data_IF_004854184374
#
_entry.id   IF_004854184374
#
_cell.length_a   1.000
_cell.length_b   1.000
_cell.length_c   1.000
_cell.angle_alpha   90.00
_cell.angle_beta   90.00
_cell.angle_gamma   90.00
#
_symmetry.space_group_name_H-M   'P 1'
#
loop_
_entity.id
_entity.type
_entity.pdbx_description
1 polymer ?
#
# COMPACT_ATOMS: atom_id res chain seq x y z
N UNK A 1 -19.55 2.55 75.85
CA UNK A 1 -19.04 1.77 76.59
C UNK A 1 -18.12 0.36 75.90
N UNK A 2 -17.42 0.04 77.22
CA UNK A 2 -16.78 -1.17 76.64
C UNK A 2 -17.30 -2.52 76.72
N UNK A 3 -16.94 -3.22 76.07
CA UNK A 3 -15.52 -4.32 75.96
C UNK A 3 -15.07 -4.93 74.50
N UNK A 4 -14.38 -5.26 74.26
CA UNK A 4 -12.99 -6.22 74.40
C UNK A 4 -12.59 -7.27 73.87
N UNK A 5 -11.34 -7.52 73.17
CA UNK A 5 -10.76 -8.22 73.49
C UNK A 5 -10.47 -9.80 73.58
N UNK A 6 -10.00 -10.68 72.90
CA UNK A 6 -8.92 -10.87 72.30
C UNK A 6 -8.91 -12.05 71.07
N UNK A 7 -8.51 -12.78 70.05
CA UNK A 7 -6.90 -12.54 70.62
C UNK A 7 -6.25 -13.09 69.03
N UNK A 8 -4.53 -12.95 68.86
CA UNK A 8 -3.92 -13.69 68.44
C UNK A 8 -3.67 -15.66 67.60
N UNK A 9 -2.88 -15.77 66.74
CA UNK A 9 -1.58 -15.54 66.63
C UNK A 9 -0.95 -15.95 65.18
N UNK A 10 0.11 -15.39 65.02
CA UNK A 10 0.88 -15.75 63.44
C UNK A 10 0.54 -15.73 62.11
N UNK A 11 1.44 -16.47 61.23
CA UNK A 11 2.57 -16.34 61.06
C UNK A 11 3.52 -15.26 59.71
N UNK A 12 4.71 -15.54 60.05
CA UNK A 12 5.45 -14.53 59.18
C UNK A 12 5.02 -14.80 57.85
N UNK A 13 5.07 -13.41 56.90
CA UNK A 13 5.77 -13.42 55.45
C UNK A 13 6.42 -12.09 54.96
N UNK A 14 7.34 -11.60 55.71
CA UNK A 14 7.78 -10.03 55.20
C UNK A 14 8.92 -10.20 54.43
N UNK A 15 8.29 -10.30 53.13
CA UNK A 15 8.91 -10.38 51.46
C UNK A 15 9.39 -9.24 51.09
N UNK A 16 9.43 -8.34 51.82
CA UNK A 16 9.60 -6.61 51.25
C UNK A 16 11.16 -7.25 50.37
N UNK A 17 10.72 -7.25 48.78
CA UNK A 17 12.10 -8.29 47.78
C UNK A 17 12.29 -6.73 47.62
N UNK A 18 12.98 -5.39 48.32
CA UNK A 18 14.13 -4.42 47.99
C UNK A 18 14.61 -4.77 47.43
N UNK A 19 14.88 -5.01 46.06
CA UNK A 19 16.05 -4.22 45.00
C UNK A 19 16.94 -3.21 45.63
N UNK A 20 17.82 -3.65 46.45
CA UNK A 20 18.62 -2.30 46.46
C UNK A 20 19.26 -2.17 45.29
N UNK A 21 19.00 -0.85 44.57
CA UNK A 21 19.65 -0.42 43.48
C UNK A 21 20.70 0.35 44.16
N UNK A 22 21.74 -0.56 43.56
CA UNK A 22 22.80 -0.01 43.36
C UNK A 22 23.43 1.13 42.47
N UNK A 23 22.93 2.09 43.49
CA UNK A 23 23.75 3.38 42.42
C UNK A 23 25.79 3.62 42.68
N UNK A 24 25.96 3.00 41.73
CA UNK A 24 27.46 2.66 40.98
C UNK A 24 27.87 4.26 41.00
N UNK A 25 29.00 4.65 42.40
CA UNK A 25 29.74 5.90 41.97
C UNK A 25 31.29 5.61 41.29
N UNK A 26 30.59 6.47 40.39
CA UNK A 26 32.14 6.53 39.05
C UNK A 26 32.53 7.47 39.14
N UNK A 27 33.02 8.17 40.22
CA UNK A 27 33.80 8.73 40.95
C UNK A 27 35.23 8.08 41.71
N UNK A 28 34.39 6.69 41.90
CA UNK A 28 35.46 5.53 42.97
C UNK A 28 36.70 5.61 42.31
N UNK A 29 37.66 5.91 42.47
CA UNK A 29 39.13 5.14 42.16
C UNK A 29 39.41 3.57 42.03
N UNK A 30 38.51 2.92 42.83
CA UNK A 30 38.56 1.54 42.71
C UNK A 30 37.37 0.73 42.54
N UNK A 31 36.94 1.20 41.57
CA UNK A 31 35.72 0.99 40.74
C UNK A 31 36.46 0.41 39.22
N UNK A 32 37.16 -0.26 38.99
CA UNK A 32 37.39 -0.96 37.94
C UNK A 32 36.18 -1.43 37.25
N UNK A 33 35.74 -0.47 36.26
CA UNK A 33 34.90 -0.88 35.67
C UNK A 33 35.55 -2.38 34.34
N UNK A 34 34.65 -3.63 34.82
CA UNK A 34 34.95 -4.64 33.95
C UNK A 34 34.63 -4.43 32.60
N UNK A 35 35.95 -4.14 31.57
CA UNK A 35 36.16 -3.91 30.07
C UNK A 35 35.67 -5.64 29.55
N UNK A 36 35.06 -6.15 29.98
CA UNK A 36 34.81 -7.76 29.65
C UNK A 36 36.20 -8.75 29.12
N UNK A 37 37.51 -8.17 29.89
CA UNK A 37 38.33 -9.09 29.30
C UNK A 37 38.03 -10.38 29.55
N UNK A 38 37.42 -10.59 28.97
CA UNK A 38 37.67 -12.81 28.57
C UNK A 38 37.96 -12.82 27.52
N UNK A 39 39.20 -13.70 27.55
CA UNK A 39 39.79 -14.09 26.70
C UNK A 39 38.73 -14.79 25.36
N UNK A 40 37.65 -15.02 25.44
CA UNK A 40 36.63 -15.91 24.76
C UNK A 40 36.07 -14.83 23.54
N UNK A 41 36.64 -13.45 23.45
CA UNK A 41 36.61 -13.07 22.15
C UNK A 41 37.07 -13.88 20.72
N UNK A 42 36.68 -14.06 19.57
CA UNK A 42 37.16 -15.44 18.98
C UNK A 42 38.40 -15.12 18.20
N UNK A 43 39.13 -15.66 18.32
CA UNK A 43 40.45 -15.52 17.71
C UNK A 43 40.60 -14.30 16.12
N UNK A 44 40.78 -13.26 16.65
CA UNK A 44 40.71 -12.17 15.78
C UNK A 44 40.24 -12.12 14.24
N UNK A 45 39.36 -12.34 13.76
CA UNK A 45 38.44 -12.13 12.97
C UNK A 45 39.46 -11.37 11.55
N UNK A 46 39.83 -12.07 10.48
CA UNK A 46 40.27 -11.04 9.84
C UNK A 46 39.18 -10.07 9.49
N UNK A 47 39.65 -8.39 8.99
CA UNK A 47 38.53 -7.58 8.75
C UNK A 47 37.46 -8.13 7.91
N UNK A 48 37.76 -8.67 6.91
CA UNK A 48 37.16 -9.10 5.43
C UNK A 48 35.93 -10.28 6.26
N UNK A 49 36.49 -11.16 6.98
CA UNK A 49 35.09 -12.13 7.89
C UNK A 49 34.39 -11.42 8.52
N UNK A 50 34.76 -9.59 9.43
CA UNK A 50 34.33 -9.61 10.33
C UNK A 50 33.10 -8.86 9.95
N UNK A 51 33.54 -8.34 8.22
CA UNK A 51 32.34 -7.41 7.44
C UNK A 51 31.51 -8.27 6.35
N UNK A 52 31.72 -9.53 6.52
CA UNK A 52 30.90 -11.10 5.77
C UNK A 52 29.59 -11.31 7.44
N UNK A 53 30.48 -11.47 8.63
CA UNK A 53 29.56 -11.65 9.47
C UNK A 53 28.52 -10.23 9.96
N UNK A 54 28.99 -9.37 10.01
CA UNK A 54 28.36 -8.10 10.26
C UNK A 54 26.94 -8.12 9.06
N UNK A 55 27.14 -7.85 7.74
CA UNK A 55 26.33 -8.26 6.80
C UNK A 55 25.35 -9.38 6.71
N UNK A 56 25.80 -10.92 6.92
CA UNK A 56 25.40 -12.05 7.02
C UNK A 56 23.99 -11.24 8.61
N UNK A 57 24.65 -10.85 9.71
CA UNK A 57 23.46 -10.05 10.67
C UNK A 57 22.55 -8.99 10.06
N UNK A 58 23.04 -8.31 9.58
CA UNK A 58 22.28 -7.30 9.22
C UNK A 58 20.96 -7.72 8.30
N UNK A 59 21.63 -8.88 7.07
CA UNK A 59 20.43 -9.63 6.39
C UNK A 59 19.53 -10.26 7.30
N UNK A 60 19.77 -11.06 8.10
CA UNK A 60 19.30 -12.34 8.55
C UNK A 60 18.44 -11.10 10.09
N UNK A 61 18.62 -10.07 9.76
CA UNK A 61 17.37 -8.49 10.57
C UNK A 61 16.69 -8.54 9.23
N UNK A 62 17.12 -8.25 8.45
CA UNK A 62 15.73 -7.27 7.42
C UNK A 62 15.01 -8.52 6.86
N UNK A 63 15.55 -9.94 6.91
CA UNK A 63 14.90 -11.33 6.74
C UNK A 63 13.71 -11.37 7.36
N UNK A 64 13.94 -11.11 9.42
CA UNK A 64 12.91 -11.06 10.17
C UNK A 64 12.34 -9.97 9.88
N UNK A 65 12.50 -8.96 10.06
CA UNK A 65 11.63 -7.85 8.98
C UNK A 65 10.44 -8.30 7.63
N UNK A 66 11.03 -8.69 7.06
CA UNK A 66 10.39 -8.82 5.76
C UNK A 66 9.20 -9.94 6.02
N UNK A 67 9.55 -10.83 6.34
CA UNK A 67 8.62 -11.69 7.15
C UNK A 67 7.42 -11.65 8.02
N UNK A 68 8.12 -10.69 8.98
CA UNK A 68 7.16 -10.08 9.55
C UNK A 68 6.29 -8.55 9.14
N UNK A 69 6.23 -7.78 7.94
CA UNK A 69 5.89 -7.15 7.13
C UNK A 69 5.04 -7.81 6.18
N UNK A 70 5.24 -9.47 5.92
CA UNK A 70 4.41 -10.13 4.96
C UNK A 70 3.51 -10.66 6.07
N UNK A 71 3.68 -10.87 7.12
CA UNK A 71 2.81 -11.71 8.49
C UNK A 71 1.60 -10.82 8.53
N UNK A 72 2.32 -9.56 8.81
CA UNK A 72 1.24 -8.14 9.25
C UNK A 72 0.26 -8.00 8.54
N UNK A 73 0.96 -8.03 6.80
CA UNK A 73 -0.33 -7.23 6.14
C UNK A 73 -1.30 -8.07 5.69
N UNK A 74 -0.17 -10.11 5.79
CA UNK A 74 -1.47 -10.92 5.43
C UNK A 74 -2.60 -10.91 6.48
N UNK A 75 -2.17 -10.67 7.42
CA UNK A 75 -3.41 -11.12 9.15
C UNK A 75 -3.62 -9.69 9.19
N UNK A 76 -3.54 -8.38 8.26
CA UNK A 76 -4.09 -6.95 8.47
C UNK A 76 -4.96 -6.67 8.09
N UNK A 77 -4.73 -7.34 6.65
CA UNK A 77 -5.65 -6.35 5.26
C UNK A 77 -6.18 -7.47 4.29
N UNK A 78 -5.82 -8.63 4.13
CA UNK A 78 -6.49 -9.62 3.51
C UNK A 78 -6.85 -11.25 3.84
N UNK A 79 -6.24 -11.45 5.13
CA UNK A 79 -6.37 -12.95 5.83
C UNK A 79 -8.13 -12.93 5.90
N UNK A 80 -8.97 -14.13 4.88
CA UNK A 80 -10.30 -14.08 5.03
C UNK A 80 -10.48 -13.08 4.56
N UNK A 81 -10.49 -12.19 3.45
CA UNK A 81 -11.31 -11.21 3.46
C UNK A 81 -11.44 -11.07 1.69
N UNK A 82 -12.74 -11.15 1.69
CA UNK A 82 -13.57 -10.78 0.18
C UNK A 82 -13.63 -9.24 0.13
N UNK A 83 -12.76 -8.54 -0.67
CA UNK A 83 -13.16 -7.16 -0.67
C UNK A 83 -14.36 -6.95 -1.96
N UNK A 84 -15.16 -5.93 -1.77
CA UNK A 84 -16.01 -5.70 -3.00
C UNK A 84 -15.78 -3.86 -3.33
N UNK A 85 -15.82 -3.56 -4.31
CA UNK A 85 -15.57 -1.98 -4.38
C UNK A 85 -15.96 -1.83 -6.41
N UNK A 86 -16.52 -0.67 -5.95
CA UNK A 86 -16.21 0.26 -7.42
C UNK A 86 -14.46 1.40 -7.46
N UNK A 87 -14.16 0.94 -8.82
CA UNK A 87 -12.70 1.38 -9.04
C UNK A 87 -12.94 2.95 -10.33
N UNK A 88 -12.52 3.33 -9.93
CA UNK A 88 -12.09 4.53 -11.27
C UNK A 88 -10.55 4.42 -11.64
N UNK A 89 -10.30 4.02 -12.35
CA UNK A 89 -9.24 3.97 -13.38
C UNK A 89 -9.19 5.57 -13.91
N UNK A 90 -8.18 6.71 -14.19
CA UNK A 90 -8.38 7.17 -14.42
C UNK A 90 -6.78 7.35 -15.63
N UNK A 91 -6.77 7.30 -16.96
CA UNK A 91 -5.66 7.26 -17.94
C UNK A 91 -5.17 8.73 -17.83
N UNK A 92 -3.94 8.85 -18.15
CA UNK A 92 -2.84 10.28 -18.49
C UNK A 92 -3.15 10.46 -19.88
N UNK A 93 -3.12 11.64 -20.16
CA UNK A 93 -3.40 12.25 -21.47
C UNK A 93 -1.56 11.66 -22.20
N UNK A 94 -1.16 11.58 -21.22
CA UNK A 94 0.49 10.89 -21.99
C UNK A 94 0.43 9.92 -22.50
N UNK A 95 -0.08 8.92 -22.25
CA UNK A 95 -0.47 7.74 -22.98
C UNK A 95 -1.52 7.44 -23.55
N UNK A 96 -2.73 8.55 -23.89
CA UNK A 96 -3.80 8.08 -25.14
C UNK A 96 -3.93 9.36 -26.14
N UNK A 97 -3.55 10.46 -25.93
CA UNK A 97 -3.07 11.40 -26.82
C UNK A 97 -1.97 12.56 -26.46
N UNK A 98 -0.82 12.09 -27.18
CA UNK A 98 0.54 13.08 -27.07
C UNK A 98 0.56 14.42 -27.08
N UNK A 99 0.58 15.20 -26.11
CA UNK A 99 0.88 16.81 -26.06
C UNK A 99 -0.42 17.42 -25.62
N UNK A 100 -1.56 16.72 -24.93
CA UNK A 100 -2.75 16.67 -24.55
C UNK A 100 -2.71 17.23 -22.94
N UNK A 101 -2.53 18.86 -22.83
CA UNK A 101 -2.22 19.27 -21.40
C UNK A 101 -3.45 20.37 -20.70
N UNK A 102 -3.23 20.13 -19.37
CA UNK A 102 -4.14 21.24 -18.77
C UNK A 102 -3.52 22.56 -18.75
N UNK A 103 -4.78 23.31 -18.27
CA UNK A 103 -4.32 24.72 -18.08
C UNK A 103 -2.57 25.42 -17.70
N UNK A 104 -2.43 24.06 -16.38
CA UNK A 104 -1.48 24.60 -16.08
C UNK A 104 -0.02 23.75 -16.47
N UNK A 105 -0.02 23.63 -17.98
CA UNK A 105 0.80 22.59 -18.39
C UNK A 105 0.67 20.99 -18.10
N UNK A 106 0.62 20.58 -17.32
CA UNK A 106 0.33 19.49 -16.74
C UNK A 106 -0.19 18.35 -17.50
N UNK A 107 -0.27 16.82 -17.80
CA UNK A 107 -0.49 15.71 -18.34
C UNK A 107 -1.99 15.91 -18.03
N UNK A 108 -3.36 15.72 -18.47
CA UNK A 108 -4.63 15.73 -18.35
C UNK A 108 -4.96 14.08 -17.47
N UNK A 109 -5.47 13.88 -16.76
CA UNK A 109 -5.94 12.73 -16.06
C UNK A 109 -7.84 12.24 -17.16
N UNK A 110 -7.85 11.57 -17.53
CA UNK A 110 -9.54 11.41 -18.26
C UNK A 110 -10.01 10.13 -17.20
N UNK A 111 -11.09 11.07 -16.53
CA UNK A 111 -12.26 10.10 -15.59
C UNK A 111 -13.01 9.55 -16.76
N UNK A 112 -13.06 7.82 -16.22
CA UNK A 112 -13.58 6.88 -17.59
C UNK A 112 -15.06 7.18 -17.35
N UNK A 113 -16.11 7.48 -18.18
CA UNK A 113 -17.68 7.22 -18.35
C UNK A 113 -18.25 5.94 -17.57
N UNK A 114 -17.34 5.26 -17.05
CA UNK A 114 -17.88 4.19 -15.70
C UNK A 114 -16.73 3.69 -15.02
N UNK A 115 -17.03 3.39 -13.82
CA UNK A 115 -16.73 3.07 -12.58
C UNK A 115 -16.30 1.24 -13.15
N UNK A 116 -15.47 0.85 -13.06
CA UNK A 116 -15.29 -0.63 -12.90
C UNK A 116 -15.69 -1.12 -11.63
N UNK A 117 -16.33 -2.37 -11.51
CA UNK A 117 -16.90 -3.66 -10.52
C UNK A 117 -15.57 -4.11 -10.21
N UNK A 118 -15.54 -4.63 -9.11
CA UNK A 118 -13.81 -5.62 -8.80
C UNK A 118 -14.21 -6.47 -7.40
N UNK A 119 -13.80 -7.63 -7.38
CA UNK A 119 -13.86 -8.37 -6.25
C UNK A 119 -12.88 -9.25 -6.10
N UNK A 120 -12.35 -8.55 -4.65
CA UNK A 120 -10.74 -8.97 -4.25
C UNK A 120 -10.80 -10.23 -3.46
N UNK A 121 -10.16 -11.24 -3.78
CA UNK A 121 -10.09 -11.88 -2.36
C UNK A 121 -8.29 -11.94 -2.60
N UNK A 122 -7.62 -12.97 -1.12
CA UNK A 122 -6.30 -12.99 -1.21
C UNK A 122 -6.38 -14.30 -0.52
N UNK A 123 -5.24 -15.12 -0.99
CA UNK A 123 -5.02 -16.45 -0.05
C UNK A 123 -3.70 -16.79 -0.13
N UNK A 124 -3.18 -17.26 1.25
CA UNK A 124 -1.91 -18.04 1.54
C UNK A 124 -1.79 -19.02 0.71
N UNK A 125 -1.04 -19.05 -0.38
CA UNK A 125 -0.65 -20.55 -1.28
C UNK A 125 0.79 -20.86 -0.41
N UNK A 126 1.33 -22.27 -0.08
CA UNK A 126 2.67 -22.64 0.21
C UNK A 126 3.33 -22.97 -1.13
N UNK A 127 4.22 -22.53 -1.40
CA UNK A 127 5.36 -23.13 -2.88
C UNK A 127 5.61 -24.42 -2.59
N UNK A 128 5.41 -25.34 -1.36
CA UNK A 128 5.81 -26.36 -1.50
C UNK A 128 7.23 -26.72 -2.06
N UNK A 129 8.47 -25.37 -1.62
CA UNK A 129 9.90 -25.82 -1.72
C UNK A 129 10.10 -25.14 -0.01
N UNK A 130 10.39 -26.80 0.29
CA UNK A 130 11.22 -26.47 1.95
C UNK A 130 12.22 -27.34 1.37
N UNK A 131 13.03 -26.11 1.80
CA UNK A 131 14.88 -26.01 1.89
C UNK A 131 15.14 -25.92 3.39
N UNK A 132 15.18 -27.31 3.99
CA UNK A 132 15.99 -27.95 5.54
C UNK A 132 17.01 -27.15 6.02
N UNK A 133 17.77 -26.76 4.92
CA UNK A 133 19.14 -25.60 5.88
C UNK A 133 19.02 -24.37 6.13
N UNK A 134 17.09 -23.65 5.75
CA UNK A 134 17.44 -22.31 5.65
C UNK A 134 16.11 -22.36 6.22
N UNK A 135 15.14 -22.66 6.57
CA UNK A 135 13.77 -22.83 7.54
C UNK A 135 12.89 -21.60 6.49
N UNK A 136 12.71 -21.24 5.37
CA UNK A 136 12.30 -20.64 4.66
C UNK A 136 10.37 -20.99 4.25
N UNK A 137 9.49 -20.37 5.01
CA UNK A 137 8.38 -20.99 4.09
C UNK A 137 8.15 -20.35 3.11
N UNK A 138 8.04 -20.54 1.71
CA UNK A 138 8.32 -20.01 0.74
C UNK A 138 6.69 -19.77 0.51
N UNK A 139 6.01 -19.07 1.05
CA UNK A 139 4.26 -18.55 1.13
C UNK A 139 4.29 -17.85 0.14
N UNK A 140 3.25 -17.66 -0.75
CA UNK A 140 2.94 -16.72 -1.17
C UNK A 140 1.60 -15.94 -1.13
N UNK A 141 1.21 -14.84 -0.95
CA UNK A 141 0.29 -14.39 -1.12
C UNK A 141 -0.50 -14.47 -2.33
N UNK A 142 -1.59 -14.76 -2.91
CA UNK A 142 -2.03 -15.08 -3.89
C UNK A 142 -3.16 -13.81 -4.07
N UNK A 143 -3.30 -13.11 -4.99
CA UNK A 143 -3.76 -12.32 -4.76
C UNK A 143 -4.76 -12.09 -6.09
N UNK A 144 -6.38 -12.06 -6.27
CA UNK A 144 -6.86 -12.41 -7.50
C UNK A 144 -7.91 -11.09 -7.10
N UNK A 145 -7.34 -10.32 -8.32
CA UNK A 145 -8.43 -8.69 -8.47
C UNK A 145 -9.07 -9.25 -9.63
N UNK A 146 -10.25 -9.95 -9.82
CA UNK A 146 -11.60 -10.45 -10.53
C UNK A 146 -12.47 -8.95 -10.70
N UNK A 147 -12.47 -8.59 -12.33
CA UNK A 147 -13.65 -7.70 -12.68
C UNK A 147 -15.08 -8.56 -12.64
N UNK A 148 -15.76 -7.99 -12.28
CA UNK A 148 -17.44 -8.33 -12.28
C UNK A 148 -17.74 -7.29 -13.57
N UNK A 149 -18.09 -8.52 -15.26
CA UNK A 149 -18.98 -7.38 -16.07
C UNK A 149 -20.63 -7.71 -15.63
N UNK A 150 -21.55 -7.10 -16.44
CA UNK A 150 -22.72 -6.72 -15.38
C UNK A 150 -23.60 -8.51 -16.06
N UNK A 151 -23.12 -8.97 -16.74
CA UNK A 151 -23.86 -10.80 -16.84
C UNK A 151 -23.70 -11.31 -15.60
N UNK A 152 -22.37 -11.38 -14.96
CA UNK A 152 -22.03 -11.73 -13.69
C UNK A 152 -22.48 -10.95 -12.56
N UNK A 153 -23.13 -9.83 -12.63
CA UNK A 153 -24.01 -9.25 -11.66
C UNK A 153 -24.96 -9.96 -11.39
N UNK A 154 -25.79 -10.03 -12.57
CA UNK A 154 -27.03 -10.75 -13.04
C UNK A 154 -27.58 -12.39 -12.28
N UNK A 155 -26.23 -12.83 -12.57
CA UNK A 155 -26.00 -14.54 -11.68
C UNK A 155 -25.52 -14.44 -10.57
N UNK A 156 -25.23 -13.32 -10.32
CA UNK A 156 -24.57 -13.46 -8.38
C UNK A 156 -26.06 -13.06 -7.59
N UNK A 157 -26.79 -11.95 -8.39
CA UNK A 157 -28.16 -11.88 -8.08
C UNK A 157 -28.98 -12.65 -7.98
N UNK A 158 -29.11 -13.80 -9.01
CA UNK A 158 -29.86 -15.07 -9.55
C UNK A 158 -29.38 -15.80 -8.03
N UNK A 159 -28.67 -16.39 -8.14
CA UNK A 159 -28.24 -17.37 -7.20
C UNK A 159 -28.29 -16.85 -5.82
N UNK A 160 -27.97 -15.44 -5.22
CA UNK A 160 -28.54 -15.33 -3.61
C UNK A 160 -30.20 -15.57 -3.84
N UNK A 161 -30.94 -14.85 -4.14
CA UNK A 161 -32.19 -15.02 -5.14
C UNK A 161 -32.97 -16.52 -4.57
N UNK A 162 -32.26 -17.31 -5.04
CA UNK A 162 -32.66 -19.10 -5.31
C UNK A 162 -31.89 -19.70 -3.86
N UNK A 163 -30.61 -18.83 -3.10
CA UNK A 163 -30.70 -19.65 -1.89
C UNK A 163 -31.49 -19.18 -0.83
N UNK A 164 -32.61 -17.92 -0.95
CA UNK A 164 -33.39 -17.08 -0.20
C UNK A 164 -34.83 -17.83 -0.33
N UNK A 165 -35.39 -18.29 -1.35
CA UNK A 165 -36.37 -18.75 -1.97
C UNK A 165 -36.72 -20.45 -1.36
N UNK A 166 -35.69 -21.35 -0.56
CA UNK A 166 -36.21 -22.17 0.01
C UNK A 166 -36.72 -22.00 1.31
N UNK A 167 -36.70 -20.57 2.08
CA UNK A 167 -37.19 -19.92 3.46
C UNK A 167 -38.51 -19.88 3.17
N UNK A 168 -39.13 -20.66 3.23
CA UNK A 168 -40.92 -20.84 2.30
C UNK A 168 -41.72 -19.91 3.00
N UNK A 169 -41.84 -18.95 2.24
CA UNK A 169 -43.27 -17.81 2.78
C UNK A 169 -43.44 -17.45 1.41
N UNK A 170 -45.02 -17.23 1.28
CA UNK A 170 -45.90 -17.45 0.02
C UNK A 170 -45.45 -16.21 -0.95
N UNK A 171 -45.43 -16.58 -2.04
CA UNK A 171 -45.84 -16.22 -3.25
C UNK A 171 -47.27 -14.76 -3.90
N UNK A 172 -47.29 -13.75 -3.29
CA UNK A 172 -48.55 -13.22 -3.05
C UNK A 172 -48.77 -12.54 -4.86
N UNK A 173 -50.10 -13.42 -5.54
CA UNK A 173 -49.83 -13.07 -7.05
C UNK A 173 -50.23 -11.15 -7.38
N UNK A 174 -48.99 -10.74 -7.94
CA UNK A 174 -48.91 -9.52 -8.77
C UNK A 174 -47.91 -9.54 -9.85
N UNK A 175 -47.31 -10.67 -10.75
CA UNK A 175 -46.46 -10.88 -12.08
C UNK A 175 -47.82 -11.64 -13.12
N UNK A 176 -48.76 -10.66 -13.13
CA UNK A 176 -49.84 -11.45 -14.40
C UNK A 176 -50.56 -10.31 -14.61
N UNK A 177 -49.67 -9.61 -15.17
CA UNK A 177 -50.02 -8.33 -16.03
C UNK A 177 -48.53 -7.33 -16.79
N UNK A 178 -47.79 -7.99 -17.64
CA UNK A 178 -46.90 -7.61 -18.52
C UNK A 178 -46.40 -8.49 -19.73
N UNK A 179 -47.58 -9.27 -20.39
CA UNK A 179 -47.17 -9.41 -21.48
C UNK A 179 -48.79 -8.51 -22.26
N UNK A 180 -48.15 -8.44 -23.63
CA UNK A 180 -49.26 -8.09 -24.94
C UNK A 180 -48.96 -6.07 -24.34
N UNK A 181 -48.32 -5.90 -25.68
CA UNK A 181 -48.30 -5.15 -26.42
C UNK A 181 -47.24 -4.66 -27.03
N UNK A 182 -47.57 -3.68 -28.53
CA UNK A 182 -47.15 -3.62 -29.25
C UNK A 182 -45.63 -3.77 -30.18
N UNK A 183 -45.70 -4.90 -31.55
CA UNK A 183 -45.14 -4.58 -32.30
C UNK A 183 -45.23 -3.66 -32.79
N UNK A 184 -44.15 -2.98 -33.09
CA UNK A 184 -43.65 -1.48 -33.49
C UNK A 184 -42.71 -1.14 -34.45
N UNK A 185 -41.79 -1.80 -35.15
CA UNK A 185 -40.58 -1.52 -36.14
C UNK A 185 -40.50 -0.44 -36.38
N UNK A 186 -39.43 0.58 -36.36
CA UNK A 186 -38.47 1.10 -36.30
C UNK A 186 -37.41 1.20 -36.16
N UNK A 187 -35.78 0.79 -37.64
CA UNK A 187 -34.96 0.35 -37.52
C UNK A 187 -33.78 1.78 -37.10
N UNK A 188 -33.24 2.02 -36.02
CA UNK A 188 -32.30 2.96 -35.49
C UNK A 188 -31.04 2.82 -36.46
N UNK A 189 -30.07 3.82 -36.94
CA UNK A 189 -28.86 3.69 -37.51
C UNK A 189 -28.30 2.97 -36.63
N UNK A 190 -27.48 1.80 -36.65
CA UNK A 190 -26.00 1.46 -35.56
C UNK A 190 -25.30 2.40 -36.04
N UNK A 191 -24.83 3.12 -35.14
CA UNK A 191 -23.76 3.50 -35.14
C UNK A 191 -22.74 2.68 -34.36
N UNK A 192 -21.63 2.37 -34.65
CA UNK A 192 -20.26 1.73 -34.73
C UNK A 192 -20.25 2.16 -33.02
N UNK A 193 -20.28 2.41 -31.60
CA UNK A 193 -20.05 2.48 -30.35
C UNK A 193 -19.30 1.57 -30.47
N UNK A 194 -17.55 1.59 -30.53
CA UNK A 194 -16.92 0.90 -30.56
C UNK A 194 -16.50 0.92 -29.01
N UNK A 195 -17.09 0.44 -28.25
CA UNK A 195 -17.34 0.04 -26.59
C UNK A 195 -16.14 -0.39 -26.35
N UNK A 196 -14.45 0.11 -26.30
CA UNK A 196 -13.21 -0.43 -26.18
C UNK A 196 -13.78 -1.36 -25.08
N UNK A 197 -13.06 -2.50 -25.35
CA UNK A 197 -13.51 -3.63 -23.54
C UNK A 197 -12.24 -3.51 -23.23
N UNK A 198 -12.56 -3.27 -21.70
CA UNK A 198 -11.97 -2.46 -20.49
C UNK A 198 -11.57 -3.96 -20.33
N UNK A 199 -10.43 -4.45 -20.64
CA UNK A 199 -9.93 -5.42 -20.47
C UNK A 199 -8.88 -5.29 -19.06
N UNK A 200 -9.11 -5.79 -18.36
CA UNK A 200 -8.82 -5.96 -16.64
C UNK A 200 -7.79 -5.99 -16.67
N UNK A 201 -6.75 -4.82 -16.73
CA UNK A 201 -4.91 -4.82 -16.88
C UNK A 201 -4.85 -5.47 -15.40
N UNK A 202 -4.26 -6.49 -15.23
CA UNK A 202 -3.71 -7.08 -13.67
C UNK A 202 -2.21 -5.85 -13.49
N UNK A 203 -2.78 -5.44 -12.62
CA UNK A 203 -2.08 -4.55 -12.21
C UNK A 203 -0.95 -5.01 -10.83
N UNK A 204 -0.57 -6.09 -10.51
CA UNK A 204 0.17 -6.97 -9.37
C UNK A 204 0.40 -8.14 -10.80
N UNK A 205 1.90 -8.60 -10.23
CA UNK A 205 1.75 -10.15 -10.56
C UNK A 205 0.89 -10.41 -9.83
N UNK A 206 0.55 -11.75 -10.01
CA UNK A 206 -0.58 -12.87 -8.94
C UNK A 206 -0.21 -13.45 -8.09
N UNK A 207 1.22 -13.62 -7.59
CA UNK A 207 1.79 -13.78 -6.56
C UNK A 207 2.54 -12.78 -5.40
N UNK A 208 2.53 -12.20 -4.48
CA UNK A 208 3.14 -11.75 -3.49
C UNK A 208 4.12 -12.48 -2.92
N UNK A 209 5.12 -12.66 -2.99
CA UNK A 209 6.72 -13.47 -2.54
C UNK A 209 6.95 -12.06 -1.19
N UNK A 210 7.72 -12.84 0.34
CA UNK A 210 8.25 -12.14 1.38
C UNK A 210 8.95 -11.49 0.46
N UNK A 211 9.67 -11.47 -0.16
CA UNK A 211 10.79 -10.43 -1.02
C UNK A 211 10.17 -9.26 -2.06
N UNK A 212 8.31 -9.23 -2.18
CA UNK A 212 7.81 -8.32 -2.44
C UNK A 212 8.05 -6.89 -0.90
N UNK A 213 8.03 -7.20 -0.05
CA UNK A 213 7.69 -7.00 1.32
C UNK A 213 8.94 -6.02 1.69
N UNK A 214 10.25 -6.25 0.97
CA UNK A 214 11.84 -6.02 1.28
C UNK A 214 11.85 -4.37 0.76
N UNK A 215 11.62 -3.61 1.82
CA UNK A 215 12.35 -2.17 1.75
C UNK A 215 14.01 -2.30 2.00
N UNK A 216 14.47 -1.25 1.48
CA UNK A 216 15.65 -0.86 1.46
C UNK A 216 15.60 -0.35 2.88
N UNK A 217 14.54 0.67 3.28
CA UNK A 217 14.15 0.92 4.46
C UNK A 217 12.67 1.10 4.89
N UNK A 218 12.43 1.38 5.85
CA UNK A 218 10.90 1.47 6.61
C UNK A 218 9.69 0.33 6.29
N UNK A 219 9.00 0.48 7.12
CA UNK A 219 7.83 -0.37 7.70
C UNK A 219 7.00 -0.56 6.41
N UNK A 220 6.29 -1.61 5.40
CA UNK A 220 5.58 -1.33 4.57
C UNK A 220 3.80 -1.28 5.04
N UNK A 221 3.87 -2.09 6.43
CA UNK A 221 2.32 -1.44 7.47
C UNK A 221 2.58 -0.64 8.10
N UNK A 222 1.93 0.29 8.76
CA UNK A 222 2.11 1.34 9.68
C UNK A 222 0.72 1.32 10.32
N UNK A 223 0.09 0.89 11.68
CA UNK A 223 -1.57 1.33 11.78
C UNK A 223 -2.20 0.83 10.49
N UNK A 224 -2.98 1.46 10.20
CA UNK A 224 -4.11 1.24 9.84
C UNK A 224 -3.87 1.47 7.72
N UNK A 225 -2.37 1.96 7.33
CA UNK A 225 -1.75 1.81 6.46
C UNK A 225 -1.10 0.95 6.26
N UNK A 226 -1.05 0.94 4.63
CA UNK A 226 0.04 -0.31 4.39
C UNK A 226 0.64 0.21 2.90
N UNK A 227 1.61 -0.81 2.41
CA UNK A 227 2.19 0.15 0.59
C UNK A 227 2.78 -1.16 0.11
N UNK A 228 2.29 -1.35 -1.25
CA UNK A 228 2.77 -2.18 -2.07
C UNK A 228 3.71 -1.61 -3.15
N UNK A 229 4.46 -2.54 -3.82
CA UNK A 229 5.58 -1.67 -4.55
C UNK A 229 6.13 -2.78 -5.58
N UNK A 230 5.96 -2.93 -6.93
CA UNK A 230 6.09 -4.14 -7.68
C UNK A 230 7.09 -3.29 -9.48
N UNK A 231 7.78 -3.63 -10.06
CA UNK A 231 8.78 -3.39 -10.90
C UNK A 231 9.41 -4.44 -11.68
N UNK A 232 9.54 -3.96 -12.88
CA UNK A 232 9.97 -4.72 -14.14
C UNK A 232 11.30 -3.53 -14.67
N UNK A 233 12.47 -4.23 -14.38
CA UNK A 233 13.93 -3.92 -15.10
C UNK A 233 13.95 -3.35 -16.50
N UNK A 234 14.51 -2.74 -16.95
CA UNK A 234 14.45 -2.51 -18.28
C UNK A 234 15.84 -3.18 -18.58
N UNK A 235 15.04 -4.03 -20.15
CA UNK A 235 15.76 -4.58 -20.94
C UNK A 235 15.75 -6.42 -20.09
N UNK A 236 14.98 -6.63 -19.25
CA UNK A 236 14.23 -7.64 -18.73
C UNK A 236 13.54 -8.16 -19.72
N UNK A 237 13.23 -9.10 -19.99
CA UNK A 237 11.81 -9.66 -20.95
C UNK A 237 11.17 -10.22 -19.50
N UNK A 238 10.02 -10.06 -19.61
CA UNK A 238 8.93 -9.72 -18.78
C UNK A 238 8.95 -11.30 -18.32
N UNK A 239 8.62 -11.67 -17.42
CA UNK A 239 9.49 -13.17 -16.40
C UNK A 239 8.99 -14.07 -17.55
N UNK A 240 9.48 -15.28 -17.67
CA UNK A 240 9.73 -16.43 -17.98
C UNK A 240 10.27 -16.91 -17.22
N UNK A 241 9.64 -17.73 -16.29
CA UNK A 241 9.93 -18.56 -15.14
C UNK A 241 11.38 -18.83 -14.75
N UNK A 242 11.97 -17.48 -13.76
CA UNK A 242 13.35 -18.33 -13.57
C UNK A 242 13.49 -18.53 -12.13
N UNK A 243 14.78 -19.35 -12.11
CA UNK A 243 15.17 -20.00 -11.01
C UNK A 243 15.17 -19.09 -10.09
N UNK A 244 14.74 -19.59 -8.39
CA UNK A 244 15.08 -18.72 -7.54
C UNK A 244 16.58 -17.50 -7.19
N UNK A 245 16.01 -16.73 -6.88
CA UNK A 245 16.80 -15.65 -7.10
C UNK A 245 18.09 -15.63 -6.00
N UNK A 246 19.33 -15.34 -6.41
CA UNK A 246 20.57 -15.44 -5.60
C UNK A 246 19.74 -13.94 -4.20
N UNK A 247 20.93 -14.31 -2.90
CA UNK A 247 20.78 -12.84 -2.46
C UNK A 247 21.35 -11.97 -2.82
N UNK A 248 22.51 -12.07 -3.68
CA UNK A 248 22.81 -11.08 -4.84
C UNK A 248 21.87 -10.48 -5.73
N UNK A 249 21.27 -11.17 -6.49
CA UNK A 249 19.94 -10.60 -7.21
C UNK A 249 18.88 -9.99 -6.59
N UNK A 250 18.32 -10.15 -5.10
CA UNK A 250 17.67 -9.95 -4.18
C UNK A 250 18.26 -7.92 -3.88
N UNK A 251 19.66 -7.99 -3.53
CA UNK A 251 20.01 -6.43 -3.49
C UNK A 251 20.06 -6.33 -4.44
N UNK A 252 20.13 -6.54 -5.81
CA UNK A 252 19.87 -5.23 -6.99
C UNK A 252 18.49 -5.74 -7.39
N UNK A 253 17.64 -6.16 -7.07
CA UNK A 253 16.24 -6.29 -7.16
C UNK A 253 15.22 -5.41 -6.95
N UNK A 254 15.45 -4.16 -5.93
CA UNK A 254 15.51 -3.00 -6.27
C UNK A 254 16.07 -1.89 -6.60
N UNK A 255 16.86 -2.21 -7.85
CA UNK A 255 17.72 -1.28 -8.18
C UNK A 255 17.59 -1.53 -9.34
N UNK A 256 16.67 -0.50 -10.40
CA UNK A 256 16.71 -0.07 -11.97
C UNK A 256 17.83 0.90 -12.41
N UNK A 257 18.23 1.09 -13.82
CA UNK A 257 16.42 1.64 -14.42
C UNK A 257 15.55 0.55 -14.34
N UNK A 258 14.19 0.79 -14.17
CA UNK A 258 12.96 0.21 -14.52
C UNK A 258 12.66 0.47 -15.93
N UNK A 259 12.27 -0.53 -16.21
CA UNK A 259 10.73 -0.06 -17.95
C UNK A 259 9.36 -0.19 -16.98
N UNK A 260 8.80 -0.60 -15.94
CA UNK A 260 7.56 -0.08 -15.21
C UNK A 260 7.48 -0.15 -13.68
N UNK A 261 6.51 0.47 -13.35
CA UNK A 261 7.11 0.60 -11.74
C UNK A 261 5.17 0.67 -10.92
N UNK A 262 4.95 -0.36 -10.69
CA UNK A 262 3.12 -0.06 -9.88
C UNK A 262 3.59 -0.33 -8.39
N UNK A 263 2.91 1.00 -7.85
CA UNK A 263 2.77 0.82 -6.30
C UNK A 263 1.42 1.08 -5.73
N UNK A 264 0.98 0.53 -4.86
CA UNK A 264 -0.19 0.79 -4.04
C UNK A 264 0.50 1.82 -2.86
N UNK A 265 -0.47 2.73 -2.49
CA UNK A 265 -1.21 2.76 -0.89
C UNK A 265 -2.25 2.87 -0.54
N UNK A 266 -2.64 2.50 0.79
CA UNK A 266 -3.86 1.85 1.39
C UNK A 266 -4.40 2.01 2.48
N UNK A 267 -5.60 2.24 2.70
CA UNK A 267 -5.79 2.97 4.26
C UNK A 267 -7.26 2.32 4.38
N UNK A 268 -7.00 1.33 5.42
CA UNK A 268 -7.92 0.18 6.29
C UNK A 268 -9.00 1.76 7.43
N UNK A 269 -10.35 1.28 7.35
CA UNK A 269 -11.14 1.62 8.18
C UNK A 269 -12.19 0.93 8.90
N UNK A 270 -12.11 0.06 9.45
CA UNK A 270 -13.31 -1.05 10.03
C UNK A 270 -13.63 -1.45 8.39
N UNK A 271 -15.01 -2.23 8.27
CA UNK A 271 -14.90 -2.69 7.07
C UNK A 271 -14.58 -2.48 6.02
N UNK A 272 -14.33 -0.90 5.85
CA UNK A 272 -14.03 -0.40 4.25
C UNK A 272 -12.37 0.16 4.19
N UNK A 273 -12.13 -0.11 2.98
CA UNK A 273 -10.36 0.47 3.12
C UNK A 273 -10.97 1.24 1.36
N UNK A 274 -9.92 2.28 1.69
CA UNK A 274 -9.38 3.13 0.50
C UNK A 274 -8.05 3.01 -0.34
N UNK A 275 -7.48 2.60 -1.63
CA UNK A 275 -6.51 2.25 -1.96
C UNK A 275 -6.09 2.84 -3.61
N UNK A 276 -5.07 3.39 -3.73
CA UNK A 276 -4.61 4.20 -4.52
C UNK A 276 -3.36 3.54 -4.69
N UNK A 277 -3.69 3.06 -6.75
CA UNK A 277 -2.58 2.31 -7.28
C UNK A 277 -2.13 3.29 -8.19
N UNK A 278 -0.84 3.29 -8.20
CA UNK A 278 -0.46 4.12 -9.42
C UNK A 278 0.54 2.95 -10.67
N UNK A 279 0.69 3.57 -11.95
CA UNK A 279 0.98 2.36 -13.34
C UNK A 279 2.09 3.30 -13.71
N UNK A 280 3.15 3.42 -13.39
CA UNK A 280 4.29 3.70 -14.61
C UNK A 280 5.07 3.41 -15.04
N UNK A 281 5.06 3.81 -16.89
CA UNK A 281 5.62 3.21 -17.81
C UNK A 281 6.78 3.90 -17.99
N UNK A 282 7.93 3.82 -19.42
CA UNK A 282 8.42 4.35 -20.11
C UNK A 282 7.65 4.75 -21.47
N UNK A 283 7.51 5.84 -21.84
CA UNK A 283 7.05 6.05 -23.36
C UNK A 283 8.00 5.07 -24.47
N UNK A 284 6.94 5.14 -25.55
CA UNK A 284 8.29 4.74 -26.78
C UNK A 284 9.35 5.53 -27.25
N UNK A 285 9.90 4.85 -27.56
CA UNK A 285 11.29 5.57 -28.20
C UNK A 285 12.10 5.91 -27.05
N UNK A 286 11.61 5.98 -25.93
CA UNK A 286 12.36 6.66 -24.49
C UNK A 286 13.16 5.96 -24.20
N UNK A 287 13.09 4.67 -24.49
CA UNK A 287 14.45 3.28 -24.33
C UNK A 287 16.02 3.54 -24.90
N UNK A 288 15.76 4.10 -26.03
CA UNK A 288 16.94 4.40 -27.04
C UNK A 288 17.57 5.82 -26.68
N UNK A 289 16.89 6.81 -25.88
CA UNK A 289 16.99 8.14 -25.43
C UNK A 289 18.50 8.23 -24.10
N UNK A 290 17.88 7.22 -23.42
CA UNK A 290 18.44 7.54 -22.28
C UNK A 290 19.33 6.33 -21.57
N UNK A 291 20.28 5.99 -21.04
CA UNK A 291 20.57 4.65 -19.63
C UNK A 291 19.40 5.16 -18.57
N UNK A 292 18.99 6.21 -17.82
CA UNK A 292 17.90 6.08 -16.99
C UNK A 292 17.21 6.95 -17.96
N UNK A 293 15.99 6.23 -18.53
CA UNK A 293 14.90 7.03 -19.11
C UNK A 293 13.80 7.73 -18.06
N UNK A 294 13.30 8.49 -17.93
CA UNK A 294 11.55 8.72 -17.13
C UNK A 294 10.72 8.20 -16.93
N UNK A 295 10.09 7.44 -16.06
CA UNK A 295 9.16 6.85 -15.97
C UNK A 295 8.24 7.70 -16.02
N UNK A 296 6.98 7.35 -16.64
CA UNK A 296 5.73 8.52 -16.73
C UNK A 296 4.68 7.74 -16.24
N UNK A 297 3.62 8.60 -15.66
CA UNK A 297 2.43 7.80 -14.99
C UNK A 297 1.08 7.84 -15.74
N UNK A 298 0.71 6.25 -16.14
CA UNK A 298 0.19 5.95 -17.75
C UNK A 298 -1.35 5.71 -17.16
N UNK A 299 -1.66 5.28 -16.05
CA UNK A 299 -2.88 5.35 -14.77
C UNK A 299 -2.92 5.65 -13.49
N UNK A 300 -3.76 5.79 -12.77
CA UNK A 300 -4.26 5.76 -11.64
C UNK A 300 -5.52 5.27 -10.86
N UNK A 301 -5.31 3.99 -10.41
CA UNK A 301 -7.08 3.71 -9.99
C UNK A 301 -7.03 3.91 -8.36
N UNK A 302 -8.59 4.31 -8.36
CA UNK A 302 -8.72 4.73 -6.92
C UNK A 302 -9.63 3.50 -6.55
N UNK A 303 -9.28 2.51 -5.56
CA UNK A 303 -10.11 1.75 -5.37
C UNK A 303 -10.98 2.19 -3.94
N UNK A 304 -12.43 2.15 -4.05
CA UNK A 304 -13.07 1.95 -2.71
C UNK A 304 -13.73 0.80 -2.59
N UNK A 305 -13.80 0.18 -1.51
CA UNK A 305 -13.62 -1.35 -1.31
C UNK A 305 -14.20 -1.40 0.32
N UNK A 306 -15.34 -2.24 0.19
CA UNK A 306 -16.04 -2.84 1.74
C UNK A 306 -16.25 -4.26 2.07
N UNK A 307 -16.03 -4.98 2.76
CA UNK A 307 -15.65 -6.12 3.09
C UNK A 307 -16.91 -6.82 3.18
N UNK A 308 -17.47 -8.11 2.38
CA UNK A 308 -18.28 -8.60 2.04
C UNK A 308 -19.34 -8.29 0.89
N UNK A 309 -19.14 -7.14 0.71
CA UNK A 309 -20.72 -6.18 0.16
C UNK A 309 -20.52 -5.20 -0.71
N UNK A 310 -21.16 -4.47 -1.93
CA UNK A 310 -20.95 -3.47 -2.38
C UNK A 310 -21.42 -2.26 -2.00
N UNK A 311 -19.65 -1.51 -2.31
CA UNK A 311 -19.97 -0.05 -2.24
C UNK A 311 -21.73 0.59 -2.24
N UNK A 312 -22.22 1.58 -1.63
CA UNK A 312 -23.49 2.20 -1.60
C UNK A 312 -23.28 3.67 -1.75
N UNK A 313 -23.93 4.33 -2.50
CA UNK A 313 -24.07 5.47 -2.69
C UNK A 313 -24.22 5.94 -1.97
N UNK A 314 -25.03 5.79 -0.81
CA UNK A 314 -25.01 6.10 0.69
C UNK A 314 -24.04 6.70 1.67
N UNK A 315 -23.12 5.99 1.08
CA UNK A 315 -21.56 5.98 2.11
C UNK A 315 -21.02 6.92 1.74
N UNK A 316 -21.15 8.66 2.52
CA UNK A 316 -20.18 9.38 2.46
C UNK A 316 -18.63 9.17 2.87
N UNK A 317 -18.20 8.16 3.37
CA UNK A 317 -16.43 8.10 2.89
C UNK A 317 -16.27 7.30 1.77
N UNK A 318 -17.36 7.04 0.74
CA UNK A 318 -16.84 6.98 -1.12
C UNK A 318 -17.45 7.67 -1.92
N UNK A 319 -18.29 8.49 -1.21
CA UNK A 319 -19.11 9.27 -2.24
C UNK A 319 -19.91 10.42 -1.62
N UNK A 320 -19.45 11.12 -0.87
CA UNK A 320 -19.04 12.34 0.00
C UNK A 320 -18.30 13.20 -1.06
N UNK A 321 -18.33 14.70 -0.54
CA UNK A 321 -17.58 15.70 -1.18
C UNK A 321 -15.91 15.15 -1.93
N UNK A 322 -16.09 15.79 -3.00
CA UNK A 322 -14.18 15.87 -3.22
C UNK A 322 -13.47 16.45 -2.34
N UNK A 323 -12.38 15.95 -2.01
CA UNK A 323 -11.16 16.18 -1.52
C UNK A 323 -11.33 16.15 0.04
N UNK A 324 -10.04 15.79 0.50
CA UNK A 324 -9.93 15.54 2.52
C UNK A 324 -10.68 17.08 2.89
N UNK A 325 -10.76 16.63 4.13
CA UNK A 325 -11.04 17.89 4.83
C UNK A 325 -10.01 18.83 5.38
N UNK A 326 -10.30 19.71 4.72
CA UNK A 326 -8.81 20.56 5.26
C UNK A 326 -7.80 20.66 3.94
N UNK A 327 -8.24 20.37 2.65
CA UNK A 327 -6.72 19.69 1.93
C UNK A 327 -6.25 18.45 2.29
N UNK A 328 -4.61 18.66 1.71
CA UNK A 328 -3.93 17.50 2.10
C UNK A 328 -3.21 18.20 3.76
N UNK A 329 -2.78 17.25 4.73
CA UNK A 329 -2.41 17.57 5.67
C UNK A 329 -0.64 17.97 5.64
N UNK A 330 -0.46 16.96 5.50
CA UNK A 330 1.23 17.11 5.09
C UNK A 330 1.78 16.95 3.64
N UNK A 331 2.00 17.99 3.00
CA UNK A 331 2.42 18.31 1.48
C UNK A 331 4.00 17.81 1.01
N UNK A 332 4.16 16.70 0.72
CA UNK A 332 5.64 15.70 0.86
C UNK A 332 6.85 17.16 0.74
N UNK A 333 7.68 16.84 1.54
CA UNK A 333 8.88 17.78 1.26
C UNK A 333 9.56 16.76 -0.28
N UNK A 334 9.90 18.30 -1.30
CA UNK A 334 10.47 18.44 -2.42
C UNK A 334 11.47 19.36 -2.42
N UNK A 335 12.93 18.63 -3.83
CA UNK A 335 13.90 19.09 -3.28
C UNK A 335 13.94 20.64 -4.63
N UNK A 336 13.16 21.19 -4.51
CA UNK A 336 13.16 22.40 -5.56
C UNK A 336 11.91 22.52 -6.38
N UNK A 337 12.03 23.50 -6.53
CA UNK A 337 10.30 23.84 -7.64
C UNK A 337 10.09 22.64 -9.14
N UNK A 338 11.55 22.19 -9.82
CA UNK A 338 11.44 21.23 -11.12
C UNK A 338 10.73 20.22 -10.45
N UNK A 339 10.67 19.49 -8.76
CA UNK A 339 10.63 18.71 -9.00
C UNK A 339 9.49 19.01 -8.20
N UNK A 340 8.60 19.77 -7.51
CA UNK A 340 7.29 20.16 -6.96
C UNK A 340 6.39 20.15 -8.59
N UNK A 341 7.23 20.85 -9.68
CA UNK A 341 6.52 20.66 -10.46
C UNK A 341 5.64 19.65 -11.71
N UNK A 342 6.50 18.08 -10.92
CA UNK A 342 6.59 16.93 -10.99
C UNK A 342 5.24 16.24 -10.85
N UNK A 343 4.57 16.73 -9.54
CA UNK A 343 3.78 16.39 -8.81
C UNK A 343 2.10 16.90 -9.22
N UNK A 344 1.28 15.74 -9.05
CA UNK A 344 -0.15 16.27 -9.32
C UNK A 344 -0.96 15.70 -7.79
N UNK A 345 -1.81 16.94 -7.56
CA UNK A 345 -3.40 16.64 -7.00
C UNK A 345 -4.57 15.87 -7.31
N UNK A 346 -5.35 14.98 -6.85
CA UNK A 346 -6.26 14.63 -7.17
C UNK A 346 -7.23 14.47 -6.22
N UNK A 347 -8.48 15.54 -6.13
CA UNK A 347 -9.43 16.10 -5.07
C UNK A 347 -10.40 14.41 -5.22
N UNK A 348 -10.99 13.77 -4.63
CA UNK A 348 -11.64 11.99 -4.92
C UNK A 348 -13.01 12.51 -4.22
N UNK A 349 -14.24 12.04 -4.63
CA UNK A 349 -15.64 12.04 -4.05
C UNK A 349 -15.16 10.67 -2.34
N UNK A 350 -15.90 11.01 -1.78
CA UNK A 350 -15.45 10.17 -0.59
C UNK A 350 -14.75 10.98 0.55
N UNK A 351 -14.38 12.47 0.66
CA UNK A 351 -13.51 12.98 1.58
C UNK A 351 -12.03 12.54 1.61
N UNK A 352 -11.75 12.09 0.37
CA UNK A 352 -10.20 11.68 -0.37
C UNK A 352 -9.49 12.81 -0.91
N UNK A 353 -7.95 12.88 -1.01
CA UNK A 353 -7.64 13.45 -1.78
C UNK A 353 -6.24 12.67 -2.10
N UNK A 354 -5.49 12.70 -3.23
CA UNK A 354 -4.28 11.97 -3.52
C UNK A 354 -3.24 12.69 -3.94
N UNK A 355 -2.14 12.49 -3.51
CA UNK A 355 -0.83 13.52 -4.29
C UNK A 355 0.29 12.09 -4.60
N UNK A 356 0.50 12.60 -6.03
CA UNK A 356 1.53 12.11 -6.90
C UNK A 356 2.65 12.37 -7.63
N UNK A 357 3.85 12.03 -7.75
CA UNK A 357 4.69 12.65 -9.13
C UNK A 357 3.65 11.63 -10.38
N UNK A 358 3.26 12.69 -11.64
CA UNK A 358 2.93 12.53 -12.93
C UNK A 358 4.13 11.68 -13.54
N UNK A 359 5.64 12.27 -13.44
CA UNK A 359 6.85 12.03 -14.11
C UNK A 359 7.68 11.35 -12.56
N UNK A 360 8.36 10.38 -12.82
CA UNK A 360 9.59 9.97 -12.17
C UNK A 360 10.99 9.94 -12.58
N UNK A 361 12.04 10.46 -12.40
CA UNK A 361 13.24 10.15 -12.50
C UNK A 361 13.91 9.65 -12.53
N UNK A 362 15.37 8.74 -13.08
CA UNK A 362 15.67 7.64 -12.64
C UNK A 362 17.05 8.01 -12.92
N UNK A 363 17.70 8.79 -13.17
CA UNK A 363 19.07 9.62 -13.34
C UNK A 363 19.33 9.96 -11.48
N UNK A 364 20.31 9.24 -11.02
CA UNK A 364 21.00 9.89 -9.58
C UNK A 364 20.73 11.28 -9.25
N UNK A 365 21.80 11.78 -10.83
CA UNK A 365 21.85 12.91 -11.02
C UNK A 365 21.08 13.99 -10.72
N UNK A 366 20.02 13.39 -10.55
CA UNK A 366 18.76 14.59 -10.42
C UNK A 366 18.14 15.17 -9.14
N UNK A 367 17.59 16.60 -8.97
CA UNK A 367 17.53 16.85 -7.74
C UNK A 367 17.84 16.26 -6.47
N UNK A 368 19.29 16.24 -6.19
CA UNK A 368 20.35 15.71 -5.55
C UNK A 368 20.25 14.39 -4.80
N UNK A 369 19.30 13.71 -5.51
CA UNK A 369 19.41 12.48 -5.25
C UNK A 369 18.13 12.39 -4.24
N UNK A 370 17.19 13.29 -4.18
CA UNK A 370 16.08 13.63 -3.45
C UNK A 370 15.00 12.20 -3.93
N UNK A 371 14.43 11.91 -2.33
CA UNK A 371 12.84 10.99 -2.72
C UNK A 371 11.59 11.62 -3.68
N UNK A 372 10.92 10.78 -3.34
CA UNK A 372 9.09 11.05 -4.20
C UNK A 372 8.59 10.91 -3.35
N UNK A 373 7.25 11.23 -2.84
CA UNK A 373 6.47 10.57 -2.21
C UNK A 373 5.13 10.20 -2.83
N UNK A 374 4.42 9.77 -2.43
CA UNK A 374 2.89 9.45 -2.74
C UNK A 374 1.98 9.53 -1.45
N UNK A 375 1.11 10.29 -1.18
CA UNK A 375 -0.12 10.39 -0.24
C UNK A 375 -0.93 10.57 -0.13
N UNK A 376 -1.97 9.27 0.23
CA UNK A 376 -3.56 9.39 0.53
C UNK A 376 -3.91 9.75 1.67
N UNK A 377 -4.68 10.82 1.42
CA UNK A 377 -5.27 11.37 2.52
C UNK A 377 -7.12 10.75 2.62
N UNK A 378 -7.42 10.30 3.54
CA UNK A 378 -8.91 10.04 3.78
C UNK A 378 -9.58 10.20 4.98
N UNK A 379 -10.57 10.99 4.93
CA UNK A 379 -11.56 11.42 6.32
C UNK A 379 -12.98 10.18 5.89
N UNK A 380 -12.69 9.18 6.18
CA UNK A 380 -13.83 7.98 6.32
C UNK A 380 -14.47 8.29 7.46
N UNK A 381 -14.74 8.79 8.57
CA UNK A 381 -15.41 9.16 9.95
C UNK A 381 -15.04 10.00 10.71
N UNK A 382 -14.93 9.72 12.18
CA UNK A 382 -14.13 11.07 13.33
C UNK A 382 -12.78 11.00 13.03
N UNK A 383 -12.12 9.88 12.16
CA UNK A 383 -10.70 10.56 11.67
C UNK A 383 -10.00 10.57 10.59
N UNK A 384 -9.55 11.13 10.19
CA UNK A 384 -8.74 11.69 9.08
C UNK A 384 -7.66 11.23 9.42
N UNK A 385 -7.09 10.42 8.14
CA UNK A 385 -5.68 9.43 7.91
C UNK A 385 -5.47 9.41 6.39
N UNK A 386 -4.02 10.32 6.90
CA UNK A 386 -2.85 10.46 5.99
C UNK A 386 -1.37 9.56 5.53
N UNK A 387 -1.56 8.30 4.76
CA UNK A 387 -0.73 7.95 4.60
C UNK A 387 0.57 8.28 3.47
N UNK A 388 1.67 8.04 4.08
CA UNK A 388 2.82 9.12 3.21
C UNK A 388 3.58 7.78 2.77
N UNK A 389 3.82 7.16 1.55
CA UNK A 389 4.82 6.73 1.37
C UNK A 389 5.91 6.96 0.32
N UNK A 390 7.17 7.67 1.12
CA UNK A 390 7.96 8.02 0.83
C UNK A 390 9.06 7.15 0.14
N UNK A 391 10.09 7.14 -0.53
CA UNK A 391 10.57 6.51 -1.54
C UNK A 391 11.59 6.96 -2.26
N UNK A 392 12.99 6.57 -2.42
CA UNK A 392 14.37 7.25 -3.02
C UNK A 392 14.05 7.21 -4.41
N UNK A 393 14.78 7.99 -4.70
CA UNK A 393 15.35 9.08 -5.77
C UNK A 393 16.34 7.67 -6.88
N UNK A 394 16.42 8.26 -8.41
CA UNK A 394 17.25 8.01 -9.26
C UNK A 394 16.94 6.23 -9.27
N UNK A 395 17.81 5.62 -8.94
CA UNK A 395 17.73 3.85 -9.46
C UNK A 395 17.55 3.01 -8.58
N UNK A 396 17.35 3.82 -7.42
CA UNK A 396 16.50 3.08 -6.53
C UNK A 396 15.31 2.95 -6.63
N UNK A 397 14.62 4.01 -6.75
CA UNK A 397 13.16 4.16 -6.96
C UNK A 397 12.07 2.93 -6.61
N UNK A 398 12.52 1.57 -6.16
CA UNK A 398 11.33 0.89 -5.99
C UNK A 398 11.47 0.79 -4.48
N UNK A 399 12.56 1.30 -4.13
CA UNK A 399 12.96 1.13 -2.84
C UNK A 399 12.15 2.14 -1.89
N UNK A 400 11.47 1.76 -0.59
CA UNK A 400 11.37 2.44 0.02
C UNK A 400 12.05 3.41 1.13
N UNK A 401 11.45 4.52 1.75
CA UNK A 401 12.57 5.14 2.35
C UNK A 401 11.81 5.12 4.19
N UNK A 402 10.23 5.32 4.38
CA UNK A 402 9.62 5.04 5.22
C UNK A 402 7.76 5.68 4.42
N UNK A 403 7.22 4.33 5.07
CA UNK A 403 5.83 4.57 5.15
C UNK A 403 5.32 5.57 6.90
N UNK A 404 4.60 6.75 6.17
CA UNK A 404 4.50 7.54 7.43
C UNK A 404 2.59 7.31 7.30
N UNK A 405 2.28 7.48 8.83
CA UNK A 405 0.60 7.25 8.86
C UNK A 405 0.47 8.57 9.77
N UNK A 406 -0.01 9.54 9.84
CA UNK A 406 -0.73 10.98 10.32
C UNK A 406 -2.22 10.88 10.60
N UNK A 407 -2.75 10.64 11.76
CA UNK A 407 -3.66 10.23 12.44
C UNK A 407 -4.56 11.65 13.06
N UNK A 408 -5.39 12.39 12.61
CA UNK A 408 -6.30 13.88 13.28
C UNK A 408 -7.35 13.42 13.44
N UNK A 409 -7.98 14.07 14.69
CA UNK A 409 -9.50 13.93 14.75
C UNK A 409 -10.11 14.79 13.52
N UNK A 410 -11.21 14.53 12.56
CA UNK A 410 -11.65 14.97 11.94
C UNK A 410 -11.94 16.16 11.87
N UNK A 411 -12.56 16.97 12.96
CA UNK A 411 -13.40 17.97 13.41
C UNK A 411 -11.93 19.53 13.84
N UNK A 412 -10.78 18.19 14.10
CA UNK A 412 -9.42 19.63 14.16
C UNK A 412 -8.43 19.14 12.93
N UNK A 413 -8.71 18.88 12.12
CA UNK A 413 -8.35 18.73 10.74
C UNK A 413 -7.70 20.05 10.30
N UNK A 414 -8.27 21.34 10.22
CA UNK A 414 -7.55 22.55 9.84
C UNK A 414 -7.23 22.99 11.05
N UNK A 415 -7.24 22.79 12.22
CA UNK A 415 -6.75 23.37 13.28
C UNK A 415 -5.46 23.08 13.26
N UNK A 416 -5.13 21.99 13.50
CA UNK A 416 -3.75 21.23 13.60
C UNK A 416 -2.87 21.08 12.30
N UNK A 417 -3.39 21.65 11.04
CA UNK A 417 -2.95 21.64 9.57
C UNK A 417 -1.45 22.30 9.87
N UNK A 418 -0.34 21.64 9.39
CA UNK A 418 1.29 22.64 9.47
C UNK A 418 0.70 23.65 8.65
N UNK A 419 1.51 25.09 9.71
CA UNK A 419 0.70 26.97 9.18
C UNK A 419 2.00 27.24 8.13
N UNK A 420 3.25 25.52 8.50
CA UNK A 420 4.31 26.53 7.63
C UNK A 420 4.11 26.01 6.06
N UNK A 421 4.80 27.05 4.99
CA UNK A 421 5.08 26.08 3.27
C UNK A 421 5.74 24.95 3.57
N UNK A 422 5.97 23.94 2.70
CA UNK A 422 7.06 23.38 2.08
C UNK A 422 7.67 23.81 2.20
N UNK A 423 8.56 24.77 1.96
CA UNK A 423 9.85 25.31 2.49
C UNK A 423 10.04 25.27 3.95
N UNK A 424 8.78 25.48 5.01
CA UNK A 424 9.13 25.36 6.56
C UNK A 424 9.52 23.71 6.59
N UNK A 425 9.29 22.62 5.96
CA UNK A 425 9.25 21.24 5.92
C UNK A 425 10.64 20.65 5.52
N UNK A 426 11.68 21.22 5.50
CA UNK A 426 12.78 20.80 4.88
C UNK A 426 13.55 19.31 5.77
N UNK A 427 14.11 18.68 5.48
CA UNK A 427 14.20 17.42 6.09
C UNK A 427 15.83 16.95 6.37
#
# INVERSE_FOLDING_TARGET
>A
MTTGNDSDDNDNNDNSDNSELEFYDYDNPEFEIDQGVYDEFPKRLTKDQTEEEIEAMRESRRRKNDEFQFETYYKSFVKDCEWRGEWTVYETSTFIQENVKDENGLPKLVKPKREIKAVCTSRREATGVEKEEDNITTDVIVHEEVVVTNEAMDDSLKSRREKDVDGGFGRTAFESFRDEMSEGGKSKPSNPSTTREVNPRKYWPKELKTIDFRGPQGNMCVGNAYTLCWGEKLGQASEKEKEPMSLTDIATANSGPLQKLNIEVGLRYGEIRMRSKLDYEIKEGGIFKSKTPKLFLKTITICRERLGQWPTKKEKAFYGPSGATGGLFDPPPVGGEAQAASYMQLDLEGYATVLFPHVLEQDSNKYDGNGWCISLDWTPGKMRYQADRKFLGGKSIKGLKTLELSEVASEQAEEYRPRGGPEDMQQ
#
